data_IF_292241914446
#
_entry.id   IF_292241914446
#
_cell.length_a   1.000
_cell.length_b   1.000
_cell.length_c   1.000
_cell.angle_alpha   90.00
_cell.angle_beta   90.00
_cell.angle_gamma   90.00
#
_symmetry.space_group_name_H-M   'P 1'
#
loop_
_entity.id
_entity.type
_entity.pdbx_description
1 polymer ?
#
# COMPACT_ATOMS: atom_id res chain seq x y z
N UNK A 1 -64.08 -8.30 -47.46
CA UNK A 1 -62.77 -9.26 -48.03
C UNK A 1 -61.89 -8.07 -47.87
N UNK A 2 -61.37 -6.54 -48.12
CA UNK A 2 -60.44 -5.63 -47.80
C UNK A 2 -59.98 -5.40 -46.18
N UNK A 3 -61.39 -5.21 -45.38
CA UNK A 3 -60.85 -5.38 -43.93
C UNK A 3 -60.33 -6.63 -43.25
N UNK A 4 -60.67 -7.38 -43.63
CA UNK A 4 -60.25 -8.86 -43.17
C UNK A 4 -58.77 -8.61 -43.54
N UNK A 5 -57.80 -8.55 -44.52
CA UNK A 5 -56.85 -8.93 -45.10
C UNK A 5 -56.10 -7.36 -43.98
N UNK A 6 -56.17 -6.64 -44.05
CA UNK A 6 -55.54 -5.46 -43.25
C UNK A 6 -55.68 -6.07 -41.56
N UNK A 7 -56.54 -6.73 -41.31
CA UNK A 7 -56.66 -6.84 -39.71
C UNK A 7 -55.98 -8.09 -39.41
N UNK A 8 -55.80 -8.63 -40.58
CA UNK A 8 -54.83 -10.08 -40.71
C UNK A 8 -53.19 -9.68 -40.89
N UNK A 9 -52.60 -8.20 -41.06
CA UNK A 9 -51.41 -8.13 -41.50
C UNK A 9 -51.29 -7.39 -40.07
N UNK A 10 -51.95 -6.78 -39.63
CA UNK A 10 -52.20 -5.80 -38.51
C UNK A 10 -51.80 -7.11 -37.43
N UNK A 11 -52.78 -7.60 -37.07
CA UNK A 11 -52.53 -8.75 -35.96
C UNK A 11 -51.09 -9.01 -36.46
N UNK A 12 -50.66 -9.89 -37.31
CA UNK A 12 -49.33 -10.75 -37.54
C UNK A 12 -47.74 -9.46 -37.41
N UNK A 13 -48.23 -8.18 -37.66
CA UNK A 13 -46.81 -7.05 -37.51
C UNK A 13 -47.16 -7.29 -35.76
N UNK A 14 -47.64 -7.50 -34.86
CA UNK A 14 -48.09 -6.93 -33.60
C UNK A 14 -47.84 -8.06 -32.92
N UNK A 15 -47.94 -9.38 -33.86
CA UNK A 15 -47.13 -11.02 -32.85
C UNK A 15 -45.59 -10.93 -32.85
N UNK A 16 -45.37 -10.39 -34.11
CA UNK A 16 -43.46 -10.64 -34.89
C UNK A 16 -43.01 -9.18 -33.93
N UNK A 17 -43.70 -8.10 -33.63
CA UNK A 17 -42.94 -7.35 -32.26
C UNK A 17 -42.55 -8.03 -30.79
N UNK A 18 -43.77 -8.87 -30.44
CA UNK A 18 -43.71 -9.53 -29.16
C UNK A 18 -42.87 -10.65 -29.62
N UNK A 19 -41.51 -10.88 -30.24
CA UNK A 19 -40.33 -12.05 -30.03
C UNK A 19 -39.32 -10.76 -30.05
N UNK A 20 -38.69 -9.82 -29.92
CA UNK A 20 -37.50 -9.23 -29.62
C UNK A 20 -37.67 -9.68 -28.51
N UNK A 21 -36.58 -10.75 -28.20
CA UNK A 21 -35.99 -11.14 -26.74
C UNK A 21 -35.45 -10.01 -26.27
N UNK A 22 -35.99 -9.45 -25.04
CA UNK A 22 -35.28 -8.32 -24.11
C UNK A 22 -33.92 -9.13 -23.57
N UNK A 23 -32.87 -9.14 -24.27
CA UNK A 23 -31.65 -9.27 -23.83
C UNK A 23 -31.39 -8.42 -22.88
N UNK A 24 -31.73 -8.71 -21.04
CA UNK A 24 -31.62 -7.76 -20.36
C UNK A 24 -29.95 -8.15 -20.18
N UNK A 25 -28.70 -7.12 -20.85
CA UNK A 25 -27.64 -7.29 -19.94
C UNK A 25 -28.11 -6.91 -18.85
N UNK A 26 -27.37 -8.08 -18.31
CA UNK A 26 -27.73 -8.08 -16.82
C UNK A 26 -26.06 -6.91 -16.50
N UNK A 27 -26.07 -6.01 -16.52
CA UNK A 27 -24.87 -5.17 -16.06
C UNK A 27 -23.82 -5.87 -15.33
N UNK A 28 -23.04 -6.63 -15.72
CA UNK A 28 -22.02 -7.08 -14.87
C UNK A 28 -21.66 -5.90 -13.60
N UNK A 29 -21.61 -6.10 -12.34
CA UNK A 29 -21.54 -5.65 -11.30
C UNK A 29 -19.98 -5.22 -10.77
N UNK A 30 -19.18 -4.90 -10.84
CA UNK A 30 -17.77 -5.11 -11.08
C UNK A 30 -17.13 -4.83 -9.76
N UNK A 31 -15.96 -6.49 -9.46
CA UNK A 31 -15.85 -6.51 -8.64
C UNK A 31 -14.57 -5.36 -7.85
N UNK A 32 -14.32 -5.36 -6.80
CA UNK A 32 -13.25 -4.44 -5.93
C UNK A 32 -11.71 -5.16 -6.29
N UNK A 33 -10.89 -4.84 -6.31
CA UNK A 33 -9.71 -5.15 -7.05
C UNK A 33 -8.66 -3.77 -6.17
N UNK A 34 -7.37 -4.25 -5.73
CA UNK A 34 -6.18 -3.13 -5.50
C UNK A 34 -6.04 -3.86 -4.15
N UNK A 35 -5.51 -2.97 -3.57
CA UNK A 35 -4.60 -2.78 -2.37
C UNK A 35 -5.16 -2.33 -0.76
N UNK A 36 -5.82 -2.85 0.16
CA UNK A 36 -6.22 -2.66 1.00
C UNK A 36 -5.09 -2.82 2.21
N UNK A 37 -5.02 -1.70 2.83
CA UNK A 37 -4.05 -1.58 4.51
C UNK A 37 -4.53 -1.45 5.89
N UNK A 38 -4.35 -1.63 6.67
CA UNK A 38 -4.58 -1.51 7.79
C UNK A 38 -3.49 0.10 8.18
N UNK A 39 -3.89 1.20 8.66
CA UNK A 39 -3.86 2.73 9.06
C UNK A 39 -3.98 2.72 10.63
N UNK A 40 -2.57 2.84 11.34
CA UNK A 40 -2.58 2.49 12.84
C UNK A 40 -1.63 1.30 13.38
N UNK A 41 -1.31 1.65 14.31
CA UNK A 41 -0.27 0.70 15.32
C UNK A 41 -1.29 0.02 15.78
N UNK A 42 -0.76 -1.43 15.71
CA UNK A 42 -1.71 -2.50 15.92
C UNK A 42 -1.57 -2.79 17.64
N UNK A 43 -1.94 -1.64 18.74
CA UNK A 43 -1.46 -1.94 19.55
C UNK A 43 -3.05 -1.19 20.65
N UNK A 44 -2.69 -1.91 22.22
CA UNK A 44 -4.14 -1.15 22.65
C UNK A 44 -4.38 -0.17 23.15
N UNK A 45 -5.91 0.37 22.79
CA UNK A 45 -6.15 1.62 23.12
C UNK A 45 -5.96 2.74 21.65
N UNK A 46 -5.20 2.03 20.89
CA UNK A 46 -5.17 2.65 19.25
C UNK A 46 -6.11 2.02 18.30
N UNK A 47 -6.77 3.93 17.72
CA UNK A 47 -7.50 2.79 16.41
C UNK A 47 -7.19 2.68 15.12
N UNK A 48 -7.54 1.60 14.92
CA UNK A 48 -7.48 1.13 13.35
C UNK A 48 -8.39 1.57 12.12
N UNK A 49 -7.66 2.20 11.03
CA UNK A 49 -8.52 2.65 9.88
C UNK A 49 -7.98 1.64 8.42
N UNK A 50 -9.10 1.74 7.75
CA UNK A 50 -8.84 0.97 6.16
C UNK A 50 -8.38 2.24 5.37
N UNK A 51 -7.18 2.02 5.14
CA UNK A 51 -6.41 2.95 3.88
C UNK A 51 -6.69 2.32 2.39
N UNK A 52 -7.53 3.08 1.67
CA UNK A 52 -7.53 2.48 0.27
C UNK A 52 -6.21 2.59 -0.46
N UNK A 53 -5.49 1.82 -1.32
CA UNK A 53 -4.41 2.35 -2.47
C UNK A 53 -4.94 1.03 -3.46
N UNK A 54 -5.04 2.36 -4.75
CA UNK A 54 -5.08 1.96 -5.96
C UNK A 54 -6.16 0.94 -6.02
N UNK A 55 -7.59 0.81 -5.30
CA UNK A 55 -8.96 0.46 -5.24
C UNK A 55 -9.52 0.34 -6.68
N UNK A 56 -9.83 -0.43 -7.42
CA UNK A 56 -11.04 -0.17 -8.54
C UNK A 56 -12.36 -1.12 -8.21
N UNK A 57 -13.26 -0.28 -8.85
CA UNK A 57 -12.99 0.62 -9.95
C UNK A 57 -13.04 1.62 -9.69
N UNK A 58 -12.32 2.95 -10.53
CA UNK A 58 -12.64 4.23 -9.71
C UNK A 58 -13.55 4.82 -9.24
N UNK A 59 -13.52 5.70 -8.31
CA UNK A 59 -14.88 6.18 -7.49
C UNK A 59 -15.40 5.23 -6.62
N UNK A 60 -14.72 4.28 -6.11
CA UNK A 60 -15.72 3.74 -4.75
C UNK A 60 -14.95 4.64 -3.67
N UNK A 61 -15.71 4.38 -3.26
CA UNK A 61 -16.23 5.62 -1.79
C UNK A 61 -16.15 4.45 -1.02
N UNK A 62 -15.79 4.91 0.63
CA UNK A 62 -15.97 4.70 2.11
C UNK A 62 -17.14 4.26 2.36
N UNK A 63 -18.56 4.88 1.85
CA UNK A 63 -20.16 4.63 2.01
C UNK A 63 -20.23 3.23 1.05
N UNK A 64 -19.01 2.90 -0.33
CA UNK A 64 -19.78 1.89 -1.00
C UNK A 64 -19.46 0.39 -0.81
N UNK A 65 -18.84 0.37 0.67
CA UNK A 65 -18.61 -0.88 0.89
C UNK A 65 -18.79 -1.00 2.63
N UNK A 66 -18.83 -2.19 3.17
CA UNK A 66 -18.90 -3.06 3.89
C UNK A 66 -17.40 -3.32 4.86
N UNK A 67 -17.23 -2.80 6.32
CA UNK A 67 -15.97 -3.32 6.92
C UNK A 67 -17.02 -4.62 7.77
N UNK A 68 -15.53 -5.05 7.85
CA UNK A 68 -15.70 -6.68 8.88
C UNK A 68 -14.28 -6.59 9.56
N UNK A 69 -14.42 -6.60 10.77
CA UNK A 69 -13.35 -6.58 12.06
C UNK A 69 -12.79 -7.59 12.43
N UNK A 70 -12.15 -8.72 12.31
CA UNK A 70 -11.97 -10.10 13.07
C UNK A 70 -10.46 -9.67 13.87
N UNK A 71 -10.91 -10.89 14.94
CA UNK A 71 -9.82 -11.26 15.79
C UNK A 71 -8.80 -12.41 15.23
N UNK A 72 -7.65 -13.06 15.20
CA UNK A 72 -7.14 -14.19 14.37
C UNK A 72 -6.13 -13.97 15.62
N UNK A 73 -6.07 -15.63 16.24
CA UNK A 73 -5.22 -16.30 17.13
C UNK A 73 -4.27 -17.05 16.98
N UNK A 74 -3.46 -17.34 17.35
CA UNK A 74 -1.89 -17.69 17.17
C UNK A 74 -2.81 -19.38 16.31
N UNK A 75 -3.77 -19.66 17.59
CA UNK A 75 -4.51 -21.13 17.33
C UNK A 75 -5.17 -21.08 15.84
N UNK A 76 -5.66 -19.85 15.80
CA UNK A 76 -6.82 -19.67 14.10
C UNK A 76 -5.38 -19.94 13.24
N UNK A 77 -3.76 -19.77 12.99
CA UNK A 77 -2.85 -19.37 12.10
C UNK A 77 -2.37 -20.72 12.27
N UNK A 78 -2.60 -21.67 12.81
CA UNK A 78 -2.16 -23.24 12.90
C UNK A 78 -3.46 -23.21 12.28
N UNK A 79 -4.39 -23.43 12.31
CA UNK A 79 -5.50 -24.28 11.50
C UNK A 79 -5.59 -23.86 10.27
N UNK A 80 -4.96 -22.37 10.17
CA UNK A 80 -4.90 -22.16 8.59
C UNK A 80 -4.23 -22.44 7.38
N UNK A 81 -2.50 -23.13 8.51
CA UNK A 81 -1.55 -23.91 7.89
C UNK A 81 -2.11 -25.39 7.68
N UNK A 82 -2.79 -25.66 8.65
CA UNK A 82 -3.14 -27.27 8.56
C UNK A 82 -4.20 -27.04 7.67
N UNK A 83 -4.53 -26.35 6.32
CA UNK A 83 -5.26 -26.20 5.62
C UNK A 83 -6.96 -26.22 5.73
N UNK A 84 -7.46 -26.34 6.90
CA UNK A 84 -8.51 -25.73 7.69
C UNK A 84 -8.79 -24.25 7.32
N UNK A 85 -10.16 -23.68 7.65
CA UNK A 85 -10.74 -22.59 7.73
C UNK A 85 -11.06 -22.45 9.10
N UNK A 86 -10.47 -21.14 10.20
CA UNK A 86 -10.27 -21.27 11.66
C UNK A 86 -12.23 -19.87 11.27
N UNK A 87 -12.54 -19.94 12.63
CA UNK A 87 -13.67 -19.01 13.21
C UNK A 87 -12.88 -18.20 13.55
N UNK A 88 -13.06 -16.89 12.80
CA UNK A 88 -12.80 -16.30 13.26
C UNK A 88 -13.68 -15.32 14.05
N UNK A 89 -12.73 -14.46 15.52
CA UNK A 89 -13.76 -13.79 16.44
C UNK A 89 -14.08 -12.30 15.55
N UNK A 90 -15.37 -12.25 15.46
CA UNK A 90 -15.90 -10.89 14.94
C UNK A 90 -15.77 -9.89 16.66
N UNK A 91 -15.14 -8.53 15.68
CA UNK A 91 -15.02 -7.15 16.60
C UNK A 91 -15.85 -6.13 16.09
N UNK A 92 -16.10 -6.37 15.17
CA UNK A 92 -16.64 -4.92 14.64
C UNK A 92 -17.49 -4.69 13.20
N UNK A 93 -18.10 -3.80 12.88
CA UNK A 93 -18.19 -3.46 10.93
C UNK A 93 -18.27 -1.80 11.15
N UNK A 94 -17.61 -0.87 11.91
CA UNK A 94 -17.27 -0.04 11.25
C UNK A 94 -16.45 0.33 11.10
N UNK A 95 -16.50 1.57 9.87
CA UNK A 95 -14.83 1.80 10.12
C UNK A 95 -13.59 1.57 10.12
N UNK A 96 -13.39 2.20 11.29
CA UNK A 96 -12.64 2.38 12.43
C UNK A 96 -12.76 1.04 13.57
N UNK A 97 -11.54 0.47 14.37
CA UNK A 97 -11.63 -0.30 14.98
C UNK A 97 -10.87 -0.05 16.04
N UNK A 98 -11.56 0.13 17.39
CA UNK A 98 -10.50 0.46 18.52
C UNK A 98 -10.07 -0.66 19.14
N UNK A 99 -9.18 -0.80 19.50
CA UNK A 99 -8.18 -2.15 19.79
C UNK A 99 -7.96 -2.40 21.43
N UNK A 100 -8.27 -3.55 21.42
CA UNK A 100 -8.67 -3.85 23.00
C UNK A 100 -7.67 -4.76 23.86
N UNK A 101 -7.41 -5.00 25.28
CA UNK A 101 -6.55 -5.60 25.82
C UNK A 101 -6.39 -7.36 25.28
N UNK A 102 -8.03 -7.21 25.03
CA UNK A 102 -8.40 -8.82 24.82
C UNK A 102 -7.86 -9.24 23.54
N UNK A 103 -7.36 -8.23 22.42
CA UNK A 103 -6.63 -8.47 21.41
C UNK A 103 -5.14 -8.81 21.59
N UNK A 104 -4.56 -8.50 22.36
CA UNK A 104 -2.92 -8.66 22.84
C UNK A 104 -2.72 -10.09 22.29
N UNK A 105 -1.73 -9.93 21.66
CA UNK A 105 -1.26 -11.32 21.70
C UNK A 105 -1.63 -11.81 19.82
N UNK A 106 -2.80 -11.22 19.30
CA UNK A 106 -3.43 -11.52 18.06
C UNK A 106 -2.82 -10.91 16.78
N UNK A 107 -3.47 -10.74 15.91
CA UNK A 107 -3.81 -10.65 14.67
C UNK A 107 -4.87 -9.71 14.68
N UNK A 108 -5.24 -8.73 14.18
CA UNK A 108 -6.76 -7.87 13.46
C UNK A 108 -6.58 -8.25 11.65
N UNK A 109 -8.00 -8.64 11.44
CA UNK A 109 -8.42 -9.18 10.04
C UNK A 109 -9.33 -7.99 9.53
N UNK A 110 -8.68 -7.03 8.63
CA UNK A 110 -9.64 -6.58 8.41
C UNK A 110 -10.40 -7.18 6.28
N UNK A 111 -11.60 -7.18 6.69
CA UNK A 111 -12.62 -7.40 5.17
C UNK A 111 -13.30 -6.42 4.63
N UNK A 112 -13.22 -5.69 3.76
CA UNK A 112 -13.59 -5.08 3.16
C UNK A 112 -14.45 -5.19 2.28
N UNK A 113 -16.08 -5.41 2.01
CA UNK A 113 -16.54 -5.61 0.64
C UNK A 113 -17.69 -5.21 0.23
N UNK A 114 -17.68 -4.58 -1.21
CA UNK A 114 -18.21 -4.26 -1.79
C UNK A 114 -19.86 -4.38 -1.28
N UNK A 115 -20.95 -2.91 -1.77
CA UNK A 115 -22.01 -3.11 -1.49
C UNK A 115 -22.69 -3.50 -2.80
N UNK A 116 -23.66 -4.50 -3.59
CA UNK A 116 -24.12 -4.92 -4.63
C UNK A 116 -25.42 -3.29 -4.52
N UNK A 117 -25.78 -2.90 -3.78
CA UNK A 117 -26.61 -2.37 -3.68
C UNK A 117 -26.05 -0.65 -4.55
N UNK A 118 -24.96 -0.29 -4.00
CA UNK A 118 -24.21 0.89 -4.48
C UNK A 118 -23.75 0.45 -5.84
N UNK A 119 -23.85 -0.99 -6.20
CA UNK A 119 -22.96 -1.33 -7.57
C UNK A 119 -21.78 -2.28 -7.17
N UNK A 120 -21.44 -2.59 -6.13
CA UNK A 120 -19.75 -2.80 -6.47
C UNK A 120 -20.04 -4.53 -5.41
N UNK A 121 -18.96 -5.19 -6.08
CA UNK A 121 -18.89 -7.12 -5.48
C UNK A 121 -17.58 -6.90 -4.65
N UNK A 122 -17.44 -8.15 -4.69
CA UNK A 122 -15.85 -8.89 -3.87
C UNK A 122 -15.31 -8.41 -3.32
N UNK A 123 -14.18 -8.62 -2.20
CA UNK A 123 -14.12 -8.20 -0.79
C UNK A 123 -12.52 -8.11 -0.81
N UNK A 124 -11.71 -7.32 0.16
CA UNK A 124 -10.60 -7.11 -0.08
C UNK A 124 -10.14 -7.37 1.28
N UNK A 125 -9.09 -8.14 1.46
CA UNK A 125 -8.56 -8.56 2.99
C UNK A 125 -7.15 -8.59 3.13
N UNK A 126 -6.70 -7.71 4.84
CA UNK A 126 -5.72 -7.57 5.20
C UNK A 126 -5.12 -7.59 6.45
N UNK A 127 -4.51 -8.34 7.42
CA UNK A 127 -3.85 -8.78 8.27
C UNK A 127 -3.17 -7.33 8.95
N UNK A 128 -3.17 -7.53 10.17
CA UNK A 128 -1.99 -6.31 10.98
C UNK A 128 -1.16 -6.89 11.41
N UNK A 129 0.20 -6.47 11.74
CA UNK A 129 0.83 -6.80 12.75
C UNK A 129 0.28 -7.48 13.64
N UNK A 130 0.99 -8.39 14.65
CA UNK A 130 0.01 -8.70 15.96
C UNK A 130 0.22 -7.26 17.15
N UNK A 131 -1.17 -7.31 17.65
CA UNK A 131 -1.37 -6.41 18.49
C UNK A 131 -0.48 -6.38 19.76
N UNK A 132 0.34 -5.44 20.11
CA UNK A 132 0.96 -5.19 21.33
C UNK A 132 0.61 -4.60 22.56
N UNK A 133 0.67 -4.87 23.70
CA UNK A 133 0.46 -3.56 24.44
C UNK A 133 0.84 -1.97 24.32
N UNK A 134 0.38 -1.39 25.34
CA UNK A 134 -0.02 -0.20 25.35
C UNK A 134 1.63 0.94 25.47
N UNK A 135 2.14 -0.21 26.24
CA UNK A 135 3.59 0.30 27.06
C UNK A 135 5.03 -0.17 25.82
N UNK A 136 4.93 -0.92 25.18
CA UNK A 136 5.71 -1.91 24.38
C UNK A 136 5.10 -1.12 23.32
N UNK A 137 4.12 0.04 22.75
CA UNK A 137 3.62 0.60 21.44
C UNK A 137 4.31 1.72 21.72
N UNK A 138 4.69 2.29 22.99
CA UNK A 138 5.02 3.71 23.57
C UNK A 138 6.50 3.80 23.18
N UNK A 139 6.85 2.55 23.62
CA UNK A 139 8.32 2.60 23.82
C UNK A 139 9.13 2.00 22.43
N UNK A 140 8.82 1.56 21.57
CA UNK A 140 9.15 1.49 20.48
C UNK A 140 8.59 2.46 19.40
N UNK A 141 7.12 3.66 19.76
CA UNK A 141 7.23 4.72 19.14
C UNK A 141 8.92 5.98 19.78
N UNK A 142 8.89 5.74 20.47
CA UNK A 142 9.65 6.68 21.19
C UNK A 142 11.00 6.44 21.34
N UNK A 143 11.41 5.07 20.67
CA UNK A 143 12.71 4.31 19.91
C UNK A 143 12.73 4.65 18.32
N UNK A 144 11.55 4.87 17.99
CA UNK A 144 11.77 5.02 16.18
C UNK A 144 11.94 6.57 16.01
N UNK A 145 11.29 7.88 16.99
CA UNK A 145 11.97 9.43 17.35
C UNK A 145 12.92 9.47 17.12
N UNK A 146 13.93 8.66 18.11
CA UNK A 146 15.16 9.26 18.66
C UNK A 146 16.19 8.33 17.37
N UNK A 147 15.70 7.33 17.17
CA UNK A 147 16.19 6.88 15.83
C UNK A 147 16.04 7.99 14.32
N UNK A 148 15.50 8.41 14.50
CA UNK A 148 14.92 9.87 13.19
C UNK A 148 15.46 10.73 13.83
N UNK A 149 15.35 11.08 14.68
CA UNK A 149 16.44 12.40 15.13
C UNK A 149 18.30 12.28 14.76
N UNK A 150 18.48 11.00 15.57
CA UNK A 150 19.91 10.62 14.91
C UNK A 150 20.03 10.36 13.86
N UNK A 151 19.44 10.07 12.94
CA UNK A 151 19.66 10.23 11.55
C UNK A 151 19.34 11.85 10.64
N UNK A 152 18.87 12.93 11.17
CA UNK A 152 18.85 14.03 11.18
C UNK A 152 19.40 15.07 11.29
N UNK A 153 20.43 14.81 12.45
CA UNK A 153 21.95 15.45 12.95
C UNK A 153 22.62 14.35 11.94
N UNK A 154 22.97 13.65 11.53
CA UNK A 154 23.79 12.83 11.05
C UNK A 154 23.68 13.65 9.32
N UNK A 155 22.61 13.70 8.85
CA UNK A 155 22.51 14.46 7.36
C UNK A 155 23.07 15.76 7.27
N UNK A 156 22.74 16.48 8.73
CA UNK A 156 23.11 18.14 8.67
C UNK A 156 24.24 18.18 8.80
N UNK A 157 24.67 17.65 9.48
CA UNK A 157 26.92 17.57 9.53
C UNK A 157 27.17 16.81 8.45
N UNK A 158 26.47 16.37 7.64
CA UNK A 158 27.14 15.51 5.89
C UNK A 158 27.35 16.86 5.36
N UNK A 159 26.23 17.26 4.84
CA UNK A 159 25.79 18.41 3.96
C UNK A 159 26.94 19.92 4.29
N UNK A 160 27.08 20.38 6.07
CA UNK A 160 27.28 21.22 6.34
C UNK A 160 29.30 20.91 6.04
N UNK A 161 29.64 19.77 6.28
CA UNK A 161 30.94 18.92 5.54
C UNK A 161 31.13 18.95 4.27
N UNK A 162 30.14 19.11 3.28
CA UNK A 162 30.77 19.50 1.64
C UNK A 162 30.43 21.11 1.20
N UNK A 163 29.96 21.89 1.88
CA UNK A 163 29.92 23.24 1.84
C UNK A 163 30.92 23.79 2.02
N UNK A 164 31.83 23.35 3.38
CA UNK A 164 32.98 23.52 3.78
C UNK A 164 34.47 22.72 2.82
N UNK A 165 34.22 21.50 1.74
CA UNK A 165 35.08 21.15 1.21
C UNK A 165 34.63 21.94 -0.43
N UNK A 166 33.95 22.72 -0.59
CA UNK A 166 33.72 23.28 -2.48
C UNK A 166 34.52 24.67 -1.92
N UNK A 167 34.54 25.21 -0.69
CA UNK A 167 34.83 26.86 -0.34
C UNK A 167 36.57 27.17 -0.17
N UNK A 168 36.93 25.32 -0.04
CA UNK A 168 38.47 25.91 0.34
C UNK A 168 39.03 25.15 -1.19
N UNK A 169 38.21 24.85 -2.45
CA UNK A 169 39.01 24.56 -3.54
C UNK A 169 38.74 26.25 -4.65
N UNK A 170 37.95 27.13 -4.16
CA UNK A 170 37.85 27.82 -5.00
C UNK A 170 38.89 29.06 -4.64
N UNK A 171 40.02 29.21 -4.09
CA UNK A 171 40.92 29.88 -3.81
C UNK A 171 42.29 30.20 -4.21
N UNK A 172 42.31 29.27 -4.64
CA UNK A 172 44.39 29.38 -5.68
C UNK A 172 43.87 29.01 -6.73
N UNK A 173 43.82 30.50 -7.57
CA UNK A 173 43.75 30.38 -8.65
C UNK A 173 43.71 32.14 -9.70
N UNK A 174 44.90 32.67 -8.51
CA UNK A 174 45.42 34.00 -9.05
C UNK A 174 46.76 34.05 -9.01
N UNK A 175 47.44 34.52 -9.72
CA UNK A 175 49.59 34.50 -10.05
C UNK A 175 50.09 33.63 -10.23
N UNK A 176 51.02 33.70 -11.12
CA UNK A 176 51.28 35.00 -12.32
C UNK A 176 51.98 34.00 -13.70
N UNK A 177 52.09 34.74 -14.53
CA UNK A 177 52.66 34.68 -15.79
C UNK A 177 54.65 34.30 -15.52
N UNK A 178 54.94 33.63 -16.03
CA UNK A 178 56.17 34.05 -17.34
C UNK A 178 57.20 32.73 -17.56
N UNK A 179 56.95 32.26 -18.39
CA UNK A 179 58.49 31.58 -19.79
C UNK A 179 59.31 30.81 -19.06
N UNK A 180 59.21 29.96 -19.89
CA UNK A 180 60.70 29.33 -20.69
C UNK A 180 61.01 27.44 -20.34
N UNK A 181 60.80 27.16 -21.81
CA UNK A 181 61.24 26.08 -22.14
C UNK A 181 62.38 25.26 -21.71
N UNK A 182 62.13 23.66 -22.21
CA UNK A 182 63.24 23.19 -23.19
C UNK A 182 63.38 21.33 -21.81
N UNK A 183 62.95 20.67 -23.30
CA UNK A 183 63.61 19.25 -23.24
C UNK A 183 63.91 18.30 -21.82
N UNK A 184 63.48 16.99 -22.13
CA UNK A 184 64.43 15.96 -21.76
C UNK A 184 63.63 15.23 -21.15
N UNK A 185 63.40 13.92 -21.95
CA UNK A 185 63.31 12.35 -22.11
C UNK A 185 63.15 12.09 -20.32
N UNK A 186 62.07 10.53 -20.99
CA UNK A 186 62.69 9.45 -20.44
C UNK A 186 62.32 8.70 -18.83
N UNK A 187 61.70 7.86 -18.98
CA UNK A 187 61.66 6.33 -18.51
C UNK A 187 61.15 6.27 -17.04
N UNK A 188 60.07 5.54 -17.29
CA UNK A 188 59.75 3.91 -16.69
C UNK A 188 59.99 3.85 -14.97
N UNK A 189 58.86 3.45 -14.15
CA UNK A 189 58.50 2.53 -13.55
C UNK A 189 57.38 2.32 -12.62
N UNK A 190 56.48 1.67 -12.74
CA UNK A 190 55.63 0.16 -12.49
C UNK A 190 56.16 0.36 -11.15
N UNK A 191 54.93 -0.31 -9.96
CA UNK A 191 54.70 -0.86 -8.94
C UNK A 191 53.60 -0.45 -8.68
N UNK A 192 52.97 -1.26 -9.19
CA UNK A 192 51.46 -2.54 -8.30
C UNK A 192 51.81 -2.01 -6.60
N UNK A 193 50.36 -2.73 -6.13
CA UNK A 193 49.86 -2.97 -4.94
C UNK A 193 49.11 -2.01 -4.20
N UNK A 194 48.43 -1.95 -3.20
CA UNK A 194 47.00 -3.23 -2.96
C UNK A 194 45.85 -2.82 -2.56
N UNK A 195 45.27 -3.76 -2.80
CA UNK A 195 43.98 -4.21 -1.97
C UNK A 195 44.00 -4.21 -0.59
N UNK A 196 43.54 -3.82 0.12
CA UNK A 196 43.25 -4.40 1.56
C UNK A 196 41.73 -4.24 1.95
N UNK A 197 41.16 -5.57 2.05
CA UNK A 197 39.39 -5.60 2.47
C UNK A 197 39.91 -5.63 4.05
N UNK A 198 39.02 -4.96 4.54
CA UNK A 198 38.65 -5.56 6.11
C UNK A 198 37.05 -5.78 6.66
N UNK A 199 36.37 -6.98 6.47
CA UNK A 199 34.89 -7.46 7.01
C UNK A 199 35.22 -7.22 8.11
N UNK A 200 34.61 -6.94 9.21
CA UNK A 200 34.28 -7.71 10.87
C UNK A 200 32.73 -6.39 10.72
#
# INVERSE_FOLDING_TARGET
MRKERILAVIMSVLLALSMIPATVFAAEIPALDGKLKIQGTAAEGRTLSAEFKEVKPEGVTEDDVAYLWERKTVEDEETEKAGEKPELKELGKDKTYTVTQDDIGSKIVLTVTGKEENGYTGSLKVVSDTVIDAQTAADQEAKAAEEKAAAADTAEQQAAQETENEQSQNTDASADTEETTQTGVSEDTDTTYQAVSYTH
#
